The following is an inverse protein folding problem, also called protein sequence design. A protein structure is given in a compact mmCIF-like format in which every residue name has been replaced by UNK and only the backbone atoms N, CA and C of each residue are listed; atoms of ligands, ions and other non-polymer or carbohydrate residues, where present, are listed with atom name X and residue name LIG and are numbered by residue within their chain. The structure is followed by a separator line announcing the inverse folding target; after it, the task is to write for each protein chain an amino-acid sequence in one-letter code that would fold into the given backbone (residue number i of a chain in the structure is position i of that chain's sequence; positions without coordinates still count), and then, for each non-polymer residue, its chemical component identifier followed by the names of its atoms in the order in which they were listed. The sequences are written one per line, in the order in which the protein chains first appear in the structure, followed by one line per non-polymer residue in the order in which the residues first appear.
data_IF_187838453496
#
_entry.id   IF_187838453496
#
_cell.length_a   1.000
_cell.length_b   1.000
_cell.length_c   1.000
_cell.angle_alpha   90.00
_cell.angle_beta   90.00
_cell.angle_gamma   90.00
#
_symmetry.space_group_name_H-M   'P 1'
#
loop_
_entity.id
_entity.type
_entity.pdbx_description
1 polymer ?
#
# COMPACT_ATOMS: atom_id res chain seq x y z
N UNK A 1 -36.43 -30.22 -52.30
CA UNK A 1 -35.80 -31.70 -52.77
C UNK A 1 -34.12 -31.84 -52.97
N UNK A 2 -33.65 -32.61 -51.83
CA UNK A 2 -32.55 -33.23 -51.29
C UNK A 2 -31.19 -32.45 -52.57
N UNK A 3 -30.16 -32.60 -51.64
CA UNK A 3 -28.98 -33.20 -51.26
C UNK A 3 -28.13 -32.80 -50.57
N UNK A 4 -28.37 -34.02 -48.81
CA UNK A 4 -27.29 -33.85 -48.11
C UNK A 4 -26.05 -35.10 -48.73
N UNK A 5 -24.67 -34.40 -48.77
CA UNK A 5 -23.69 -35.38 -48.94
C UNK A 5 -22.56 -35.26 -47.36
N UNK A 6 -22.51 -36.05 -46.51
CA UNK A 6 -21.95 -37.37 -46.10
C UNK A 6 -20.20 -37.12 -47.05
N UNK A 7 -19.36 -36.59 -45.70
CA UNK A 7 -18.45 -37.38 -45.47
C UNK A 7 -17.88 -38.14 -44.65
N UNK A 8 -17.21 -39.29 -44.82
CA UNK A 8 -17.04 -40.31 -44.16
C UNK A 8 -15.87 -40.06 -43.38
N UNK A 9 -15.50 -40.93 -42.12
CA UNK A 9 -14.61 -41.87 -41.36
C UNK A 9 -13.35 -41.70 -42.52
N UNK A 10 -12.11 -41.13 -41.24
CA UNK A 10 -10.93 -41.56 -41.61
C UNK A 10 -10.17 -42.16 -40.11
N UNK A 11 -9.96 -43.57 -40.14
CA UNK A 11 -9.36 -44.21 -39.05
C UNK A 11 -8.19 -44.31 -38.48
N UNK A 12 -8.06 -44.42 -36.98
CA UNK A 12 -7.04 -44.98 -36.39
C UNK A 12 -5.62 -45.31 -37.12
N UNK A 13 -4.39 -43.69 -36.39
CA UNK A 13 -3.52 -44.03 -36.47
C UNK A 13 -3.03 -44.14 -34.82
N UNK A 14 -2.32 -45.47 -34.75
CA UNK A 14 -1.22 -45.62 -33.27
C UNK A 14 -0.17 -44.70 -33.86
N UNK A 15 -0.41 -44.24 -32.26
CA UNK A 15 1.07 -43.42 -31.98
C UNK A 15 1.52 -44.32 -30.51
N UNK A 16 2.41 -43.93 -30.55
CA UNK A 16 2.82 -44.99 -29.43
C UNK A 16 3.79 -43.99 -28.00
N UNK A 17 2.91 -44.75 -26.65
CA UNK A 17 3.17 -44.42 -25.37
C UNK A 17 4.74 -43.81 -25.17
N UNK A 18 4.91 -42.61 -25.30
CA UNK A 18 6.21 -41.96 -24.31
C UNK A 18 5.41 -42.06 -23.22
N UNK A 19 6.57 -43.41 -22.15
CA UNK A 19 6.30 -43.20 -20.90
C UNK A 19 7.48 -42.48 -20.66
N UNK A 20 7.53 -41.14 -20.86
CA UNK A 20 8.52 -40.53 -20.05
C UNK A 20 8.16 -39.90 -18.40
N UNK A 21 8.88 -41.18 -17.44
CA UNK A 21 8.73 -41.39 -16.28
C UNK A 21 9.16 -39.70 -16.02
N UNK A 22 7.86 -39.26 -15.51
CA UNK A 22 8.26 -37.97 -14.45
C UNK A 22 8.39 -38.66 -13.19
N UNK A 23 9.47 -39.07 -12.60
CA UNK A 23 9.44 -39.37 -10.98
C UNK A 23 9.21 -38.39 -10.93
N UNK A 24 7.62 -37.54 -10.38
CA UNK A 24 6.70 -36.47 -9.64
C UNK A 24 7.54 -36.91 -8.79
N UNK A 25 8.79 -36.62 -7.80
CA UNK A 25 9.11 -36.16 -6.30
C UNK A 25 7.85 -35.16 -5.98
N UNK A 26 7.54 -35.69 -5.07
CA UNK A 26 6.32 -34.97 -4.37
C UNK A 26 6.51 -33.74 -3.32
N UNK A 27 7.77 -32.62 -3.54
CA UNK A 27 8.22 -31.52 -2.78
C UNK A 27 6.56 -30.53 -3.24
N UNK A 28 5.84 -30.59 -2.22
CA UNK A 28 4.83 -29.27 -2.12
C UNK A 28 5.90 -28.53 -1.86
N UNK A 29 5.26 -27.14 -2.02
CA UNK A 29 5.99 -25.98 -1.36
C UNK A 29 4.73 -25.24 -1.21
N UNK A 30 4.63 -24.87 0.20
CA UNK A 30 3.56 -24.02 0.86
C UNK A 30 3.95 -22.63 1.02
N UNK A 31 3.53 -21.44 0.02
CA UNK A 31 3.29 -20.24 0.14
C UNK A 31 2.40 -20.02 1.70
N UNK A 32 2.94 -19.49 2.36
CA UNK A 32 2.47 -19.03 3.23
C UNK A 32 2.03 -17.17 3.07
N UNK A 33 0.77 -17.03 2.66
CA UNK A 33 0.29 -16.13 2.35
C UNK A 33 0.28 -15.35 3.87
N UNK A 34 0.76 -13.97 3.96
CA UNK A 34 0.99 -13.39 5.59
C UNK A 34 -0.60 -12.86 5.99
N UNK A 35 -1.05 -14.48 6.71
CA UNK A 35 -2.31 -14.37 7.30
C UNK A 35 -3.33 -13.28 6.87
N UNK A 36 -4.03 -13.94 5.37
CA UNK A 36 -5.01 -13.36 5.24
C UNK A 36 -6.54 -14.45 6.17
N UNK A 37 -6.97 -14.11 6.93
CA UNK A 37 -7.75 -14.17 8.09
C UNK A 37 -8.87 -13.71 7.57
N UNK A 38 -9.38 -14.45 6.81
CA UNK A 38 -11.19 -14.63 6.41
C UNK A 38 -11.56 -15.21 6.03
N UNK A 39 -10.67 -16.84 6.41
CA UNK A 39 -12.22 -17.66 6.07
C UNK A 39 -13.60 -16.99 6.86
N UNK A 40 -14.85 -16.99 5.34
CA UNK A 40 -15.76 -17.22 5.68
C UNK A 40 -16.54 -17.79 6.38
N UNK A 41 -16.64 -17.81 7.93
CA UNK A 41 -17.84 -18.45 8.23
C UNK A 41 -18.64 -17.42 8.55
N UNK A 42 -19.73 -17.51 8.23
CA UNK A 42 -21.03 -16.63 8.25
C UNK A 42 -20.89 -16.23 10.03
N UNK A 43 -20.23 -15.56 10.31
CA UNK A 43 -20.79 -14.94 11.91
C UNK A 43 -21.91 -13.26 11.28
N UNK A 44 -23.10 -14.17 11.95
CA UNK A 44 -24.30 -13.44 11.54
C UNK A 44 -23.76 -11.69 12.52
N UNK A 45 -23.79 -10.71 11.86
CA UNK A 45 -23.68 -8.97 12.24
C UNK A 45 -24.24 -8.72 13.34
N UNK A 46 -24.42 -9.17 14.99
CA UNK A 46 -24.79 -8.23 16.18
C UNK A 46 -23.62 -7.24 16.34
N UNK A 47 -24.29 -6.00 16.18
CA UNK A 47 -23.61 -4.56 16.82
C UNK A 47 -23.40 -4.68 17.88
N UNK A 48 -21.94 -5.74 18.31
CA UNK A 48 -21.84 -5.03 19.90
C UNK A 48 -20.75 -4.32 19.86
N UNK A 49 -20.75 -2.96 20.50
CA UNK A 49 -19.37 -2.96 21.66
C UNK A 49 -18.01 -3.66 21.37
N UNK A 50 -17.37 -3.40 20.61
CA UNK A 50 -16.23 -4.30 20.83
C UNK A 50 -14.87 -3.70 21.68
N UNK A 51 -15.95 -4.20 22.81
CA UNK A 51 -14.74 -4.08 24.41
C UNK A 51 -13.37 -5.77 23.93
N UNK A 52 -13.08 -5.38 22.73
CA UNK A 52 -11.91 -6.49 22.59
C UNK A 52 -11.07 -6.61 24.00
N UNK A 53 -11.13 -7.82 24.11
CA UNK A 53 -10.07 -8.54 25.43
C UNK A 53 -8.81 -8.76 24.98
N UNK A 54 -7.91 -7.20 25.83
CA UNK A 54 -6.50 -7.69 25.63
C UNK A 54 -6.06 -9.06 26.20
N UNK A 55 -5.77 -10.07 25.52
CA UNK A 55 -4.88 -11.19 25.73
C UNK A 55 -3.37 -11.14 24.90
N UNK A 56 -2.76 -10.83 25.98
CA UNK A 56 -0.77 -10.95 25.87
C UNK A 56 0.03 -11.19 25.11
N UNK A 57 -0.46 -10.88 23.68
CA UNK A 57 0.58 -11.01 22.69
C UNK A 57 1.01 -10.38 21.74
N UNK A 58 0.03 -9.15 21.92
CA UNK A 58 0.15 -7.63 20.99
C UNK A 58 2.29 -7.28 20.72
N UNK A 59 3.07 -7.44 21.63
CA UNK A 59 4.14 -7.25 21.72
C UNK A 59 4.67 -8.37 20.90
N UNK A 60 4.39 -9.59 20.96
CA UNK A 60 5.48 -10.61 20.13
C UNK A 60 4.99 -10.64 18.73
N UNK A 61 3.70 -10.36 17.79
CA UNK A 61 3.12 -10.18 16.39
C UNK A 61 4.22 -8.58 16.06
N UNK A 62 3.87 -7.17 16.68
CA UNK A 62 5.05 -6.40 16.74
C UNK A 62 6.32 -6.54 16.49
N UNK A 63 7.33 -7.35 16.78
CA UNK A 63 8.27 -7.26 17.03
C UNK A 63 8.45 -8.45 15.25
N UNK A 64 7.49 -9.55 15.43
CA UNK A 64 7.68 -9.85 14.10
C UNK A 64 7.62 -9.57 12.92
N UNK A 65 6.66 -8.13 13.34
CA UNK A 65 6.40 -7.41 12.12
C UNK A 65 7.98 -6.38 11.49
N UNK A 66 7.90 -6.08 12.62
CA UNK A 66 9.68 -5.14 12.79
C UNK A 66 10.75 -5.72 12.12
N UNK A 67 10.77 -7.20 12.69
CA UNK A 67 11.54 -8.44 12.20
C UNK A 67 11.63 -8.43 10.75
N UNK A 68 10.24 -8.53 10.04
CA UNK A 68 9.76 -8.68 8.95
C UNK A 68 10.79 -7.93 7.95
N UNK A 69 10.13 -6.56 8.71
CA UNK A 69 10.56 -5.07 7.79
C UNK A 69 11.97 -5.03 8.07
N UNK A 70 12.70 -5.34 8.59
CA UNK A 70 14.55 -5.32 8.70
C UNK A 70 14.84 -6.53 7.78
N UNK A 71 14.17 -7.45 7.76
CA UNK A 71 14.61 -8.88 6.61
C UNK A 71 13.91 -8.62 5.46
N UNK A 72 13.22 -7.60 5.13
CA UNK A 72 12.73 -6.90 3.56
C UNK A 72 13.72 -5.92 3.61
N UNK A 73 14.22 -5.32 4.45
CA UNK A 73 15.30 -4.24 4.07
C UNK A 73 16.38 -4.63 3.81
N UNK A 74 17.06 -5.52 4.81
CA UNK A 74 18.47 -6.01 4.95
C UNK A 74 18.24 -7.11 3.24
N UNK A 75 17.49 -7.25 3.07
CA UNK A 75 17.81 -8.46 1.65
C UNK A 75 17.43 -7.40 0.56
N UNK A 76 17.23 -5.90 0.45
CA UNK A 76 16.53 -5.03 -0.57
C UNK A 76 17.57 -5.23 -1.61
N UNK A 77 17.47 -5.20 -3.14
CA UNK A 77 18.58 -5.13 -3.81
C UNK A 77 18.06 -3.75 -4.65
N UNK A 78 18.43 -2.64 -4.06
CA UNK A 78 18.02 -1.23 -4.77
C UNK A 78 18.92 -1.22 -6.19
N UNK A 79 19.46 -1.40 -6.62
CA UNK A 79 19.86 -1.59 -8.17
C UNK A 79 18.72 -2.10 -8.95
N UNK A 80 18.28 -3.33 -8.47
CA UNK A 80 17.14 -4.03 -9.17
C UNK A 80 15.89 -3.80 -8.91
N UNK A 81 16.31 -3.93 -7.84
CA UNK A 81 14.32 -3.21 -7.46
C UNK A 81 13.91 -1.90 -7.32
N UNK A 82 14.91 -0.95 -7.40
CA UNK A 82 15.04 0.40 -6.83
C UNK A 82 14.70 0.63 -5.50
N UNK A 83 13.86 1.84 -5.29
CA UNK A 83 13.71 2.29 -3.56
C UNK A 83 13.14 1.68 -2.79
N UNK A 84 13.51 0.86 -1.65
CA UNK A 84 12.73 0.53 -0.91
C UNK A 84 11.61 1.87 -0.51
N UNK A 85 10.24 1.33 -0.55
CA UNK A 85 9.61 3.06 0.10
C UNK A 85 9.91 2.79 1.69
N UNK A 86 10.90 3.09 2.46
CA UNK A 86 10.76 3.30 4.11
C UNK A 86 9.99 4.44 4.25
N UNK A 87 9.89 5.28 3.54
CA UNK A 87 9.36 6.62 3.99
C UNK A 87 7.68 7.24 2.92
N UNK A 88 7.03 7.65 3.51
CA UNK A 88 5.69 8.08 2.50
C UNK A 88 5.94 8.84 1.02
N UNK A 89 7.04 9.58 1.53
CA UNK A 89 7.71 10.35 0.49
C UNK A 89 8.59 9.72 -0.57
N UNK A 90 9.48 8.12 -0.02
CA UNK A 90 10.22 8.04 -0.77
C UNK A 90 9.11 6.75 -1.54
N UNK A 91 8.13 5.73 -0.90
CA UNK A 91 6.69 5.47 -1.57
C UNK A 91 6.23 6.49 -2.54
N UNK A 92 5.66 7.25 -2.21
CA UNK A 92 4.74 8.51 -2.89
C UNK A 92 5.76 8.60 -4.45
N UNK A 93 6.89 8.57 -4.49
CA UNK A 93 8.11 9.16 -5.24
C UNK A 93 8.07 7.70 -6.36
N UNK A 94 8.60 7.13 -5.88
CA UNK A 94 8.36 5.87 -6.50
C UNK A 94 7.59 5.05 -6.89
N UNK A 95 5.92 5.83 -6.44
CA UNK A 95 4.55 5.01 -7.39
C UNK A 95 4.53 6.06 -8.39
N UNK A 96 4.55 7.29 -8.36
CA UNK A 96 4.37 8.55 -9.19
C UNK A 96 5.59 8.14 -10.54
N UNK A 97 6.49 7.81 -10.33
CA UNK A 97 7.74 7.20 -11.60
C UNK A 97 6.70 6.12 -11.97
N UNK A 98 5.95 5.28 -11.80
CA UNK A 98 5.31 4.54 -12.15
C UNK A 98 4.16 4.39 -12.89
N UNK A 99 3.52 5.85 -12.33
CA UNK A 99 2.46 6.42 -13.01
C UNK A 99 2.76 6.83 -14.61
N UNK A 100 3.41 7.70 -14.51
CA UNK A 100 4.38 8.36 -15.85
C UNK A 100 4.60 7.30 -17.12
N UNK A 101 5.50 6.38 -16.44
CA UNK A 101 5.75 5.35 -17.56
C UNK A 101 4.02 4.07 -17.95
N UNK A 102 3.18 4.97 -17.81
CA UNK A 102 1.99 4.40 -18.07
C UNK A 102 1.41 5.57 -19.05
N UNK A 103 0.84 5.27 -20.45
CA UNK A 103 0.73 6.52 -21.42
C UNK A 103 -1.11 6.85 -21.37
N UNK A 104 -2.09 5.87 -20.31
CA UNK A 104 -2.98 6.70 -20.24
C UNK A 104 -3.71 7.25 -19.13
N UNK A 105 -4.16 8.99 -19.54
CA UNK A 105 -3.95 9.58 -18.34
C UNK A 105 -5.43 10.21 -17.50
N UNK A 106 -6.10 8.61 -17.97
CA UNK A 106 -7.91 8.76 -17.55
C UNK A 106 -8.36 7.35 -17.01
N UNK A 107 -8.57 6.76 -16.13
CA UNK A 107 -8.83 5.77 -15.50
C UNK A 107 -8.58 5.50 -14.36
N UNK A 108 -8.91 4.42 -13.77
CA UNK A 108 -8.90 4.02 -12.57
C UNK A 108 -7.41 2.92 -12.52
N UNK A 109 -6.31 3.54 -11.14
CA UNK A 109 -5.36 3.00 -10.90
C UNK A 109 -5.16 2.29 -9.73
N UNK A 110 -4.79 1.15 -9.49
CA UNK A 110 -4.33 0.71 -8.17
C UNK A 110 -2.91 0.72 -7.62
N UNK A 111 -3.15 0.98 -7.21
CA UNK A 111 -1.75 0.93 -6.06
C UNK A 111 -1.84 -0.44 -4.70
N UNK A 112 -0.89 -1.15 -4.69
CA UNK A 112 -1.08 -2.34 -3.86
C UNK A 112 0.24 -2.40 -3.02
N UNK A 113 0.32 -1.48 -2.09
CA UNK A 113 0.95 -1.74 -1.10
C UNK A 113 1.02 -2.34 0.11
N UNK A 114 1.98 -4.00 -0.12
CA UNK A 114 1.24 -4.86 0.92
C UNK A 114 2.75 -5.04 1.87
N UNK A 115 2.89 -3.65 2.41
CA UNK A 115 3.66 -3.47 3.76
C UNK A 115 3.29 -3.39 5.00
N UNK A 116 3.91 -3.54 5.71
CA UNK A 116 3.42 -4.24 7.35
C UNK A 116 2.52 -3.08 7.97
N UNK A 117 2.63 -1.87 7.50
CA UNK A 117 2.04 -0.95 8.25
C UNK A 117 0.86 -0.27 7.45
N UNK A 118 0.92 -0.52 6.27
CA UNK A 118 0.02 -0.63 4.81
C UNK A 118 -1.36 -0.93 4.46
N UNK A 119 -0.63 -2.31 5.01
CA UNK A 119 -1.59 -3.45 4.56
C UNK A 119 -2.76 -3.91 5.87
N UNK A 120 -3.59 -3.24 5.32
CA UNK A 120 -5.38 -3.58 6.29
C UNK A 120 -5.49 -5.27 6.36
N UNK A 121 -4.80 -6.19 5.46
CA UNK A 121 -5.15 -7.33 5.41
C UNK A 121 -4.47 -8.01 6.90
N UNK A 122 -3.04 -7.31 7.12
CA UNK A 122 -3.33 -8.01 8.63
C UNK A 122 -3.86 -7.44 9.78
N UNK A 123 -4.39 -6.85 9.71
CA UNK A 123 -5.69 -6.15 10.58
C UNK A 123 -5.41 -4.73 10.55
N UNK A 124 -6.90 -4.33 11.17
CA UNK A 124 -6.71 -2.95 11.25
C UNK A 124 -6.16 -2.54 12.56
N UNK A 125 -5.48 -3.20 13.12
CA UNK A 125 -4.33 -2.59 14.35
C UNK A 125 -3.28 -2.16 13.45
N UNK A 126 -2.64 -2.93 12.67
CA UNK A 126 -1.32 -2.74 11.74
C UNK A 126 -1.44 -1.69 10.83
N UNK A 127 -2.80 -1.40 10.28
CA UNK A 127 -2.94 -0.49 9.09
C UNK A 127 -2.91 0.99 9.99
N UNK A 128 -1.54 1.79 9.91
CA UNK A 128 -1.21 2.90 9.77
C UNK A 128 -2.29 3.84 8.92
N UNK A 129 -3.97 3.97 9.01
CA UNK A 129 -4.51 5.36 8.18
C UNK A 129 -4.04 6.74 8.08
N UNK A 130 -2.87 6.74 9.29
CA UNK A 130 -2.22 8.30 8.89
C UNK A 130 -1.19 8.23 7.91
N UNK A 131 -0.39 6.91 7.85
CA UNK A 131 1.03 6.53 7.26
C UNK A 131 0.10 6.76 5.31
N UNK A 132 -0.94 5.64 5.69
CA UNK A 132 -1.45 5.64 4.32
C UNK A 132 -1.69 6.93 3.37
N UNK A 133 -2.40 7.82 4.44
CA UNK A 133 -2.75 9.54 4.28
C UNK A 133 -1.90 10.16 3.55
N UNK A 134 -0.38 10.15 4.34
CA UNK A 134 0.59 10.75 4.20
C UNK A 134 1.06 10.27 2.37
N UNK A 135 1.09 8.92 2.36
CA UNK A 135 1.86 8.28 0.90
C UNK A 135 0.58 8.86 -0.21
N UNK A 136 -0.57 8.99 0.46
CA UNK A 136 -1.84 9.40 -1.12
C UNK A 136 -1.57 10.86 -0.94
N UNK A 137 -1.56 11.67 0.37
CA UNK A 137 -1.46 13.16 -0.32
C UNK A 137 0.16 13.65 -0.99
N UNK A 138 0.88 12.90 -0.51
CA UNK A 138 2.14 12.95 -1.27
C UNK A 138 2.43 12.45 -3.03
N UNK A 139 1.65 11.75 -3.14
CA UNK A 139 1.85 10.57 -4.47
C UNK A 139 0.65 11.94 -5.56
N UNK A 140 -0.42 12.39 -4.27
CA UNK A 140 -1.19 13.25 -5.33
C UNK A 140 -0.32 14.64 -5.83
N UNK A 141 0.06 15.16 -4.71
CA UNK A 141 1.12 16.30 -5.16
C UNK A 141 2.03 16.28 -6.06
N UNK A 142 2.69 14.73 -6.31
CA UNK A 142 3.65 14.84 -7.06
C UNK A 142 3.15 14.36 -8.39
N UNK A 143 2.06 13.76 -8.96
CA UNK A 143 1.22 13.86 -9.96
C UNK A 143 0.61 14.82 -9.89
N UNK A 144 0.28 16.43 -9.43
CA UNK A 144 0.41 17.53 -10.00
C UNK A 144 1.12 18.51 -10.42
N UNK A 145 2.38 17.79 -9.99
CA UNK A 145 3.37 18.44 -9.66
C UNK A 145 3.73 17.70 -11.14
N UNK A 146 4.90 16.96 -11.52
CA UNK A 146 4.97 16.59 -12.62
C UNK A 146 4.08 16.37 -13.88
N UNK A 147 2.73 16.35 -13.85
CA UNK A 147 1.68 17.22 -14.85
C UNK A 147 1.85 18.87 -14.93
N UNK A 148 2.23 19.37 -14.12
CA UNK A 148 2.59 21.05 -14.32
C UNK A 148 4.12 20.59 -15.40
N UNK A 149 4.88 19.72 -14.75
CA UNK A 149 6.12 19.69 -15.52
C UNK A 149 6.23 19.56 -16.88
N UNK A 150 5.34 18.80 -17.56
CA UNK A 150 5.34 18.15 -18.51
C UNK A 150 4.11 19.37 -19.34
N UNK A 151 3.35 20.24 -19.25
CA UNK A 151 3.38 21.09 -19.64
C UNK A 151 3.82 22.31 -19.92
N UNK A 152 4.90 22.59 -19.23
CA UNK A 152 5.64 23.80 -19.24
C UNK A 152 6.12 23.63 -20.93
N UNK A 153 6.62 22.44 -21.13
CA UNK A 153 7.62 21.91 -22.42
C UNK A 153 6.93 22.03 -23.72
N UNK A 154 5.15 22.34 -23.36
CA UNK A 154 4.58 21.97 -24.18
C UNK A 154 3.91 23.10 -24.50
N UNK A 155 4.06 24.48 -23.45
CA UNK A 155 3.16 25.44 -24.09
C UNK A 155 3.78 26.92 -24.33
N UNK A 156 4.72 26.25 -25.38
CA UNK A 156 5.77 27.79 -25.60
C UNK A 156 4.64 28.17 -26.65
N UNK A 157 3.23 27.79 -26.94
CA UNK A 157 2.38 29.01 -28.06
C UNK A 157 1.05 28.63 -27.96
N UNK A 158 0.96 28.49 -26.08
CA UNK A 158 -0.57 29.31 -25.79
C UNK A 158 -0.93 29.69 -24.53
N UNK A 159 -1.50 30.79 -24.38
CA UNK A 159 -1.33 32.33 -22.79
C UNK A 159 -2.65 31.23 -22.59
N UNK A 160 -2.79 30.23 -21.99
CA UNK A 160 -3.58 29.84 -21.19
C UNK A 160 -3.17 29.78 -20.13
N UNK A 161 -3.06 30.63 -18.74
CA UNK A 161 -2.77 30.61 -17.61
C UNK A 161 -3.35 28.84 -17.34
N UNK A 162 -2.12 28.50 -16.76
CA UNK A 162 -2.32 26.83 -15.93
C UNK A 162 -3.17 27.34 -14.82
N UNK A 163 -3.96 26.53 -15.18
CA UNK A 163 -4.83 26.28 -13.69
C UNK A 163 -4.31 25.58 -12.73
N UNK A 164 -3.44 26.83 -11.78
CA UNK A 164 -3.09 26.33 -10.65
C UNK A 164 -3.93 25.85 -9.29
N UNK A 165 -5.12 25.52 -9.65
CA UNK A 165 -6.40 25.25 -8.53
C UNK A 165 -6.25 23.39 -8.54
N UNK A 166 -5.90 23.02 -9.23
CA UNK A 166 -5.96 21.18 -9.08
C UNK A 166 -5.84 20.93 -7.71
N UNK A 167 -7.01 19.89 -7.26
CA UNK A 167 -7.23 19.76 -5.83
C UNK A 167 -7.39 18.10 -5.96
N UNK A 168 -7.18 17.21 -5.09
CA UNK A 168 -7.46 15.82 -4.46
C UNK A 168 -8.60 15.13 -3.81
N UNK A 169 -9.32 14.73 -4.13
CA UNK A 169 -10.30 14.10 -2.71
C UNK A 169 -9.46 13.12 -2.15
N UNK A 170 -9.07 12.80 -1.17
CA UNK A 170 -9.02 11.48 -0.56
C UNK A 170 -10.14 11.14 0.81
N UNK A 171 -10.08 10.20 -0.27
CA UNK A 171 -11.53 9.45 0.50
C UNK A 171 -11.35 8.60 1.56
N UNK A 172 -11.34 8.16 2.90
CA UNK A 172 -11.41 7.13 3.77
C UNK A 172 -12.60 6.81 4.52
N UNK A 173 -12.23 5.51 4.96
CA UNK A 173 -13.24 4.92 5.80
C UNK A 173 -14.50 5.50 6.20
N UNK A 174 -14.28 5.99 7.36
CA UNK A 174 -15.30 6.86 8.55
C UNK A 174 -14.33 7.74 9.13
N UNK A 175 -15.76 8.72 9.96
CA UNK A 175 -14.94 9.72 10.43
C UNK A 175 -14.26 10.22 11.39
N UNK A 176 -14.03 8.93 12.04
CA UNK A 176 -13.40 8.61 13.17
C UNK A 176 -11.58 8.51 12.67
N UNK A 177 -11.45 7.76 11.46
CA UNK A 177 -10.36 7.42 10.68
C UNK A 177 -10.08 9.00 10.77
N UNK A 178 -11.23 9.99 10.25
CA UNK A 178 -10.85 11.37 9.50
C UNK A 178 -10.15 12.21 10.20
N UNK A 179 -10.61 12.50 11.68
CA UNK A 179 -10.54 12.65 13.09
C UNK A 179 -9.33 12.80 13.11
N UNK A 180 -8.88 11.28 13.18
CA UNK A 180 -7.62 10.83 13.47
C UNK A 180 -6.47 11.48 12.67
N UNK A 181 -6.78 11.14 11.49
CA UNK A 181 -5.32 11.94 10.52
C UNK A 181 -5.97 13.39 10.57
N UNK A 182 -6.33 13.95 10.55
CA UNK A 182 -6.86 15.61 10.80
C UNK A 182 -5.68 15.96 11.73
N UNK A 183 -6.23 15.45 12.94
CA UNK A 183 -5.37 15.78 14.44
C UNK A 183 -3.84 15.38 14.37
N UNK A 184 -3.34 14.17 13.70
CA UNK A 184 -2.20 14.55 14.10
C UNK A 184 -1.16 15.01 12.63
N UNK A 185 -2.37 15.27 11.44
CA UNK A 185 -1.85 15.82 10.78
C UNK A 185 -1.61 17.84 11.49
N UNK A 186 -2.70 18.28 12.20
CA UNK A 186 -2.99 19.22 12.99
C UNK A 186 -1.17 19.68 13.59
N UNK A 187 -1.06 18.57 14.67
CA UNK A 187 0.23 18.74 15.97
C UNK A 187 1.89 18.47 15.05
N UNK A 188 1.42 17.82 13.93
CA UNK A 188 2.71 17.82 12.93
C UNK A 188 2.74 19.42 12.58
N UNK A 189 1.80 20.33 12.09
CA UNK A 189 2.21 21.82 12.00
C UNK A 189 2.29 22.88 12.59
N UNK A 190 1.42 22.38 14.13
CA UNK A 190 2.18 23.26 15.57
C UNK A 190 3.78 23.09 15.49
N UNK A 191 4.08 21.88 15.74
CA UNK A 191 5.52 21.35 16.28
C UNK A 191 6.58 22.09 15.24
N UNK A 192 6.64 22.70 13.86
CA UNK A 192 7.36 23.42 13.13
C UNK A 192 7.11 24.51 13.59
N UNK A 193 6.19 25.39 14.47
CA UNK A 193 6.15 27.14 14.49
C UNK A 193 7.01 27.27 16.17
N UNK A 194 7.32 26.36 16.82
CA UNK A 194 7.57 26.53 18.17
C UNK A 194 8.79 26.03 18.67
N UNK A 195 9.39 25.56 17.87
CA UNK A 195 11.29 25.74 17.84
C UNK A 195 11.88 26.42 17.21
N UNK A 196 11.50 27.62 16.75
CA UNK A 196 11.69 29.15 16.64
C UNK A 196 11.66 30.19 17.46
N UNK A 197 10.75 29.66 18.41
CA UNK A 197 10.83 30.99 19.61
C UNK A 197 11.54 30.43 21.05
N UNK A 198 12.51 29.69 20.93
CA UNK A 198 13.44 29.31 22.18
C UNK A 198 14.89 30.02 22.18
N UNK A 199 15.24 31.27 21.77
CA UNK A 199 16.40 31.49 22.11
C UNK A 199 16.09 33.24 22.77
N UNK A 200 15.35 33.61 23.89
CA UNK A 200 15.69 35.04 24.58
C UNK A 200 15.52 34.04 26.50
N UNK A 201 17.12 33.47 26.84
CA UNK A 201 17.08 33.54 27.92
C UNK A 201 17.12 34.77 28.99
N UNK A 202 16.15 34.89 29.84
CA UNK A 202 16.00 35.73 30.88
C UNK A 202 16.63 34.98 31.98
N UNK A 203 17.88 34.90 32.35
CA UNK A 203 18.44 35.02 33.53
C UNK A 203 17.69 35.59 34.34
N UNK A 204 16.62 35.27 35.23
CA UNK A 204 16.56 35.95 36.60
C UNK A 204 15.92 34.83 37.85
N UNK A 205 17.10 34.07 38.10
CA UNK A 205 17.16 33.29 39.60
C UNK A 205 15.85 34.10 40.17
N UNK A 206 14.47 33.42 40.55
CA UNK A 206 14.26 33.56 42.29
C UNK A 206 13.14 32.26 42.62
N UNK A 207 13.70 31.34 43.76
CA UNK A 207 13.27 30.47 44.55
C UNK A 207 11.93 30.45 44.91
N UNK A 208 11.07 28.94 44.98
CA UNK A 208 10.39 28.38 46.15
C UNK A 208 8.93 29.07 45.99
N UNK A 209 7.92 28.16 45.24
CA UNK A 209 7.13 27.38 46.85
C UNK A 209 6.27 26.78 46.08
N UNK A 210 6.59 25.11 46.94
CA UNK A 210 5.63 24.18 46.74
C UNK A 210 3.64 23.97 46.91
N UNK A 211 3.35 23.53 45.94
CA UNK A 211 1.82 23.18 46.25
C UNK A 211 1.69 22.00 45.31
N UNK A 212 1.45 20.91 46.32
CA UNK A 212 0.64 19.78 45.96
C UNK A 212 -0.88 20.11 45.46
N UNK A 213 -0.83 19.95 44.11
CA UNK A 213 -2.51 20.14 43.39
C UNK A 213 -2.49 18.33 42.47
N UNK A 214 -3.14 17.44 43.46
CA UNK A 214 -3.50 16.29 42.79
C UNK A 214 -4.27 16.33 41.65
N UNK A 215 -3.65 16.21 40.43
CA UNK A 215 -4.02 16.79 39.25
C UNK A 215 -3.92 15.09 38.56
N UNK A 216 -5.20 14.68 38.47
CA UNK A 216 -5.49 13.06 38.14
C UNK A 216 -5.17 13.49 36.57
N UNK A 217 -4.27 12.56 36.42
CA UNK A 217 -3.38 12.29 35.49
C UNK A 217 -4.04 11.13 35.06
N UNK A 218 -5.60 11.71 34.22
CA UNK A 218 -5.65 10.95 33.04
C UNK A 218 -4.37 10.52 31.97
N UNK A 219 -4.22 9.00 32.31
CA UNK A 219 -3.26 8.09 31.39
C UNK A 219 -3.33 8.69 30.03
N UNK A 220 -2.11 8.98 29.74
CA UNK A 220 -1.44 9.19 28.30
C UNK A 220 -0.80 7.85 27.89
N UNK A 221 -1.86 7.05 27.85
CA UNK A 221 -1.69 5.63 26.70
C UNK A 221 -1.31 6.08 24.98
N UNK A 222 -0.99 7.51 25.31
CA UNK A 222 -0.08 7.90 23.64
C UNK A 222 1.17 7.69 23.26
N UNK A 223 2.13 7.49 24.90
CA UNK A 223 3.27 7.22 25.24
C UNK A 223 3.70 6.50 24.10
N UNK A 224 2.94 5.56 23.35
CA UNK A 224 3.70 4.57 22.74
C UNK A 224 3.71 4.40 21.28
N UNK A 225 3.43 6.00 20.76
CA UNK A 225 4.28 6.41 19.32
C UNK A 225 5.68 6.67 19.56
N UNK A 226 6.55 5.87 19.89
CA UNK A 226 7.86 5.92 19.90
C UNK A 226 8.68 5.50 18.42
N UNK A 227 7.19 4.80 17.73
CA UNK A 227 7.93 4.59 16.29
C UNK A 227 8.88 5.65 15.36
N UNK A 228 8.29 7.52 15.53
CA UNK A 228 9.26 7.84 14.78
C UNK A 228 10.93 8.14 15.52
N UNK A 229 11.14 8.46 16.94
CA UNK A 229 12.00 8.63 17.42
C UNK A 229 13.21 6.98 17.19
N UNK A 230 12.56 6.15 17.42
CA UNK A 230 13.32 4.72 17.52
C UNK A 230 14.31 4.77 15.87
N UNK A 231 13.65 4.97 14.70
CA UNK A 231 14.48 5.16 13.69
C UNK A 231 15.46 6.17 13.35
N UNK A 232 15.86 6.77 14.44
CA UNK A 232 16.66 7.68 14.53
C UNK A 232 17.89 7.04 15.72
N UNK A 233 17.76 5.79 16.27
CA UNK A 233 18.78 5.30 16.77
C UNK A 233 20.11 4.60 16.57
N UNK A 234 19.18 3.67 15.15
CA UNK A 234 19.98 2.63 14.53
C UNK A 234 21.04 2.83 13.83
N UNK A 235 21.04 4.66 13.39
CA UNK A 235 22.71 4.51 12.20
C UNK A 235 23.68 5.16 13.02
N UNK A 236 23.99 4.73 14.30
CA UNK A 236 25.42 4.94 15.03
C UNK A 236 25.98 3.87 15.68
N UNK A 237 26.17 2.49 14.61
CA UNK A 237 26.70 1.56 15.34
C UNK A 237 27.32 0.51 14.55
N UNK A 238 28.33 1.55 14.00
CA UNK A 238 29.65 0.53 13.21
C UNK A 238 30.79 1.28 12.76
N UNK A 239 32.33 2.01 13.22
CA UNK A 239 33.04 0.77 13.54
C UNK A 239 33.95 1.56 14.60
N UNK A 240 34.75 0.70 15.27
CA UNK A 240 35.78 1.39 16.03
C UNK A 240 37.27 1.79 15.01
N UNK A 241 37.43 2.86 14.30
CA UNK A 241 38.82 3.19 14.30
C UNK A 241 39.23 4.60 15.02
N UNK A 242 40.54 4.67 15.90
CA UNK A 242 40.93 5.23 16.54
C UNK A 242 42.30 6.20 15.29
N UNK A 243 41.49 7.84 15.53
CA UNK A 243 42.02 8.89 14.54
C UNK A 243 41.64 9.79 14.92
N UNK A 244 42.29 11.20 16.26
CA UNK A 244 41.76 12.12 16.49
C UNK A 244 41.55 13.17 15.20
N UNK A 245 40.37 13.65 15.19
CA UNK A 245 40.79 15.14 14.51
C UNK A 245 39.11 15.81 14.67
N UNK A 246 39.37 16.42 15.92
CA UNK A 246 38.59 17.53 15.64
C UNK A 246 37.74 18.39 14.74
N UNK A 247 37.07 18.42 14.35
CA UNK A 247 35.85 19.12 13.56
C UNK A 247 34.54 19.36 13.84
N UNK A 248 33.99 20.28 14.26
CA UNK A 248 32.63 20.70 14.52
C UNK A 248 31.76 20.60 13.92
N UNK A 249 30.65 19.07 13.94
CA UNK A 249 30.46 18.68 12.93
C UNK A 249 28.82 19.90 13.43
N UNK A 250 28.73 20.67 12.83
CA UNK A 250 27.46 21.36 11.99
C UNK A 250 26.12 20.49 11.75
N UNK A 251 25.56 20.87 12.63
CA UNK A 251 24.07 19.77 12.75
C UNK A 251 23.39 19.92 11.24
N UNK A 252 23.00 19.18 10.52
CA UNK A 252 22.54 19.35 9.52
C UNK A 252 21.22 19.46 10.10
N UNK A 253 20.12 20.76 9.32
CA UNK A 253 18.90 20.58 9.64
C UNK A 253 18.20 20.06 8.74
N UNK A 254 17.64 18.77 9.13
CA UNK A 254 16.48 17.98 8.51
C UNK A 254 15.13 18.81 7.77
N UNK A 255 15.62 18.93 5.94
CA UNK A 255 14.50 19.69 5.40
C UNK A 255 13.01 18.51 5.73
N UNK A 256 12.75 18.31 6.85
CA UNK A 256 10.94 17.78 7.07
C UNK A 256 10.25 18.69 5.91
N UNK A 257 9.78 18.70 4.96
CA UNK A 257 9.60 19.21 3.78
C UNK A 257 7.50 18.98 4.44
N UNK A 258 7.29 20.67 4.31
CA UNK A 258 5.61 20.88 5.40
C UNK A 258 4.77 20.46 4.16
N UNK A 259 3.90 19.45 4.45
CA UNK A 259 2.91 18.61 3.67
C UNK A 259 1.88 20.10 3.39
N UNK A 260 1.60 20.43 1.86
CA UNK A 260 0.60 21.29 1.60
C UNK A 260 -0.62 20.84 1.59
N UNK A 261 -1.76 21.04 2.69
CA UNK A 261 -3.13 20.79 2.78
C UNK A 261 -4.08 21.46 1.77
N UNK A 262 -3.46 22.15 1.15
CA UNK A 262 -4.61 23.33 0.52
C UNK A 262 -4.90 22.39 -1.08
N UNK A 263 -4.22 21.70 -1.33
CA UNK A 263 -4.46 20.59 -2.26
C UNK A 263 -5.21 19.07 -2.51
N UNK A 264 -5.43 19.46 -0.87
CA UNK A 264 -6.14 17.60 -0.80
C UNK A 264 -7.08 18.09 0.27
N UNK A 265 -8.44 17.35 -0.14
CA UNK A 265 -9.48 17.66 0.64
C UNK A 265 -9.78 16.23 0.91
N UNK A 266 -9.52 16.08 2.45
CA UNK A 266 -9.39 14.78 3.05
C UNK A 266 -11.11 14.71 3.46
N UNK A 267 -12.13 13.59 3.37
CA UNK A 267 -13.45 12.89 3.56
C UNK A 267 -13.87 11.82 4.06
N UNK A 268 -14.77 11.68 4.65
CA UNK A 268 -15.26 10.07 5.17
C UNK A 268 -16.06 9.85 3.88
N UNK A 269 -15.71 8.54 3.45
CA UNK A 269 -16.44 7.99 2.04
C UNK A 269 -18.54 8.07 2.35
N UNK A 270 -18.95 7.86 3.84
CA UNK A 270 -20.10 7.63 4.37
C UNK A 270 -20.59 8.49 5.18
N UNK A 271 -19.39 9.26 5.61
CA UNK A 271 -19.90 10.80 6.88
C UNK A 271 -20.41 9.82 8.17
N UNK A 272 -21.38 10.14 8.78
CA UNK A 272 -22.21 9.75 9.70
C UNK A 272 -23.27 8.26 9.52
N UNK A 273 -23.41 7.89 8.22
CA UNK A 273 -24.06 6.81 7.66
C UNK A 273 -23.71 5.45 8.20
N UNK A 274 -24.31 5.04 8.86
CA UNK A 274 -24.43 3.22 9.06
C UNK A 274 -25.05 2.93 8.03
N UNK A 275 -24.16 2.07 7.20
CA UNK A 275 -24.29 1.10 6.34
C UNK A 275 -24.56 0.08 6.92
N UNK A 276 -25.85 -1.10 6.93
CA UNK A 276 -26.16 -2.00 7.46
C UNK A 276 -26.08 -3.27 5.89
N UNK A 277 -25.41 -4.41 5.82
CA UNK A 277 -25.65 -5.39 4.72
C UNK A 277 -27.25 -5.87 5.02
N UNK A 278 -28.19 -5.12 3.58
CA UNK A 278 -29.04 -5.79 3.39
C UNK A 278 -29.76 -5.53 2.43
N UNK A 279 -31.03 -5.91 1.85
CA UNK A 279 -31.49 -5.31 0.42
C UNK A 279 -31.64 -4.43 0.19
N UNK A 280 -31.55 -3.13 1.05
CA UNK A 280 -31.34 -2.11 0.75
C UNK A 280 -30.53 -1.02 1.20
N UNK A 281 -29.24 -1.78 0.90
CA UNK A 281 -27.97 -1.34 0.93
C UNK A 281 -27.34 -0.48 0.20
N UNK A 282 -27.69 -0.70 -1.21
CA UNK A 282 -27.67 -0.07 -2.71
C UNK A 282 -28.16 1.28 -1.76
N UNK A 283 -29.36 1.53 -2.08
CA UNK A 283 -29.84 2.87 -2.04
C UNK A 283 -29.56 3.78 -0.39
N UNK A 284 -28.60 3.12 0.44
CA UNK A 284 -27.98 3.74 1.65
C UNK A 284 -26.73 4.24 0.95
N UNK A 285 -26.01 3.17 0.45
CA UNK A 285 -24.44 3.68 -0.24
C UNK A 285 -24.68 5.20 -1.01
N UNK A 286 -25.56 4.66 -2.20
CA UNK A 286 -26.11 5.67 -3.39
C UNK A 286 -25.71 7.44 -2.10
N UNK A 287 -27.16 7.20 -1.09
CA UNK A 287 -27.38 8.59 -0.70
C UNK A 287 -26.90 9.06 0.40
N UNK A 288 -25.30 7.98 0.79
CA UNK A 288 -24.39 8.48 1.66
C UNK A 288 -23.57 9.20 0.95
N UNK A 289 -22.71 9.06 -0.55
CA UNK A 289 -22.51 8.91 -1.67
C UNK A 289 -22.74 10.31 -1.65
N UNK A 290 -24.16 10.79 -2.13
CA UNK A 290 -24.43 12.14 -2.16
C UNK A 290 -24.66 13.32 -1.29
N UNK A 291 -24.61 12.70 0.11
CA UNK A 291 -25.10 13.85 0.73
C UNK A 291 -23.36 13.84 0.85
N UNK A 292 -22.76 13.75 0.68
CA UNK A 292 -20.64 13.38 1.68
C UNK A 292 -19.69 13.18 0.46
N UNK A 293 -19.87 12.88 -0.31
CA UNK A 293 -18.85 12.74 -1.96
C UNK A 293 -19.42 13.71 -3.25
N UNK A 294 -20.44 13.62 -3.55
CA UNK A 294 -20.86 14.17 -4.60
C UNK A 294 -20.61 16.11 -4.39
N UNK A 295 -21.27 16.47 -3.81
CA UNK A 295 -21.00 18.21 -2.88
C UNK A 295 -19.50 18.17 -3.67
N UNK A 296 -18.52 18.17 -3.14
CA UNK A 296 -17.18 17.87 -3.38
C UNK A 296 -16.92 17.95 -5.06
N UNK A 297 -17.33 16.67 -5.94
CA UNK A 297 -17.04 16.09 -6.89
C UNK A 297 -18.46 16.83 -8.23
N UNK A 298 -18.60 18.35 -8.06
CA UNK A 298 -19.44 19.03 -8.38
C UNK A 298 -18.64 19.69 -9.63
N UNK A 299 -19.22 19.13 -10.97
CA UNK A 299 -18.56 19.53 -12.05
C UNK A 299 -18.25 21.45 -12.57
N UNK A 300 -19.19 21.90 -11.65
CA UNK A 300 -19.32 23.34 -11.90
C UNK A 300 -18.03 24.37 -10.67
N UNK A 301 -17.29 23.47 -9.88
CA UNK A 301 -16.51 24.02 -9.31
C UNK A 301 -15.04 23.49 -9.92
N UNK A 302 -14.87 22.35 -10.70
CA UNK A 302 -13.66 21.63 -10.97
C UNK A 302 -12.16 21.50 -11.01
N UNK A 303 -12.30 21.95 -9.42
CA UNK A 303 -11.16 21.95 -8.79
C UNK A 303 -10.86 20.56 -8.31
N UNK A 304 -11.53 19.39 -8.70
CA UNK A 304 -11.06 17.73 -7.59
C UNK A 304 -11.08 17.54 -9.54
N UNK A 305 -9.49 16.83 -9.19
CA UNK A 305 -9.42 15.66 -10.93
C UNK A 305 -9.38 14.42 -10.63
N UNK A 306 -8.80 14.38 -9.36
CA UNK A 306 -7.99 13.35 -8.49
C UNK A 306 -9.28 12.96 -7.76
N UNK A 307 -9.52 11.52 -7.59
CA UNK A 307 -10.78 11.24 -6.03
C UNK A 307 -9.21 9.54 -5.96
N UNK A 308 -8.84 10.23 -4.66
CA UNK A 308 -7.76 8.85 -4.17
C UNK A 308 -8.72 7.87 -2.86
N UNK A 309 -8.71 7.00 -2.89
CA UNK A 309 -9.52 6.22 -1.78
C UNK A 309 -8.18 4.99 -0.79
N UNK A 310 -8.26 5.27 0.09
CA UNK A 310 -7.78 4.06 0.83
C UNK A 310 -8.10 2.98 1.43
N UNK A 311 -7.60 1.93 1.14
CA UNK A 311 -8.29 0.94 1.48
C UNK A 311 -9.26 0.10 1.49
N UNK A 312 -10.07 0.15 0.20
CA UNK A 312 -11.40 -0.36 0.43
C UNK A 312 -11.54 -1.57 0.60
N UNK A 313 -12.38 -2.04 1.79
CA UNK A 313 -12.26 -3.81 1.83
C UNK A 313 -14.17 -4.07 1.83
N UNK A 314 -14.68 -3.66 2.59
CA UNK A 314 -16.06 -3.76 2.51
C UNK A 314 -17.26 -3.51 1.42
N UNK A 315 -17.81 -4.88 1.61
CA UNK A 315 -19.65 -4.68 0.23
C UNK A 315 -19.39 -3.29 0.55
N UNK A 316 -20.29 -2.36 1.29
CA UNK A 316 -20.54 -0.94 1.00
C UNK A 316 -19.76 -0.12 0.12
N UNK A 317 -18.19 -0.47 0.91
CA UNK A 317 -16.88 0.17 0.42
C UNK A 317 -16.88 0.05 -1.57
N UNK A 318 -16.93 -1.13 -1.78
CA UNK A 318 -16.85 -1.95 -3.34
C UNK A 318 -17.89 -1.01 -4.22
N UNK A 319 -19.02 -1.22 -3.58
CA UNK A 319 -20.51 -0.53 -4.09
C UNK A 319 -20.20 1.20 -4.35
N UNK A 320 -19.22 1.54 -3.45
CA UNK A 320 -19.25 2.94 -3.35
C UNK A 320 -17.97 3.35 -4.98
N UNK A 321 -17.12 2.52 -4.78
CA UNK A 321 -16.52 2.16 -5.97
C UNK A 321 -16.83 2.64 -7.31
N UNK A 322 -17.46 1.29 -7.18
CA UNK A 322 -18.18 1.24 -8.66
C UNK A 322 -19.34 1.88 -9.03
N UNK A 323 -20.07 3.40 -7.94
CA UNK A 323 -20.80 4.56 -7.85
C UNK A 323 -20.05 5.59 -8.79
N UNK A 324 -18.29 5.72 -8.03
CA UNK A 324 -17.99 6.65 -8.30
C UNK A 324 -17.28 6.49 -9.35
N UNK A 325 -16.68 5.17 -10.14
CA UNK A 325 -16.00 4.86 -11.07
C UNK A 325 -17.07 4.92 -12.56
N UNK A 326 -18.23 4.06 -12.39
CA UNK A 326 -18.84 4.33 -13.53
C UNK A 326 -19.47 5.81 -13.50
N UNK A 327 -19.40 6.87 -12.73
CA UNK A 327 -20.02 8.17 -12.71
C UNK A 327 -18.77 9.30 -13.10
N UNK A 328 -17.51 8.68 -12.68
CA UNK A 328 -16.56 9.84 -12.73
C UNK A 328 -15.09 9.73 -13.54
N UNK A 329 -15.11 7.90 -13.89
CA UNK A 329 -13.35 7.36 -14.67
C UNK A 329 -13.10 8.24 -15.66
N UNK A 330 -14.08 8.80 -16.47
CA UNK A 330 -14.00 9.26 -17.83
C UNK A 330 -13.68 10.70 -17.41
N UNK A 331 -13.84 11.45 -16.51
CA UNK A 331 -13.39 12.85 -16.21
C UNK A 331 -12.68 13.39 -14.97
N UNK A 332 -12.36 12.29 -14.61
CA UNK A 332 -11.25 12.02 -12.90
C UNK A 332 -10.92 10.99 -13.29
N UNK A 333 -9.42 11.20 -12.67
CA UNK A 333 -8.68 10.14 -12.15
C UNK A 333 -9.04 9.40 -10.74
N UNK A 334 -9.04 8.42 -11.01
CA UNK A 334 -9.49 7.61 -9.54
C UNK A 334 -8.51 6.45 -9.15
N UNK A 335 -7.42 6.86 -8.46
CA UNK A 335 -6.50 5.97 -7.68
C UNK A 335 -7.02 5.45 -6.10
N UNK A 336 -7.06 4.03 -6.35
CA UNK A 336 -7.51 2.87 -5.15
C UNK A 336 -6.27 2.53 -4.40
N UNK A 337 -5.72 2.75 -3.13
CA UNK A 337 -4.98 2.44 -2.34
C UNK A 337 -5.12 1.29 -1.40
N UNK A 338 -4.31 0.06 -1.33
CA UNK A 338 -4.53 -1.11 -1.11
C UNK A 338 -6.02 -1.89 -1.06
N UNK A 339 -6.61 -1.62 -2.11
CA UNK A 339 -8.49 -2.15 -2.15
C UNK A 339 -8.26 -3.94 -2.18
N UNK A 340 -9.24 -4.43 -1.63
CA UNK A 340 -9.77 -5.50 -1.44
C UNK A 340 -10.85 -5.87 -2.17
N UNK A 341 -10.64 -6.45 -3.20
CA UNK A 341 -12.19 -6.83 -3.84
C UNK A 341 -11.73 -8.20 -3.73
N UNK A 342 -13.49 -9.05 -3.72
CA UNK A 342 -13.80 -10.53 -3.64
C UNK A 342 -13.14 -10.34 -4.95
N UNK A 343 -13.07 -11.66 -5.44
CA UNK A 343 -12.86 -12.62 -6.46
C UNK A 343 -14.20 -13.01 -7.39
N UNK A 344 -14.72 -12.93 -8.59
CA UNK A 344 -14.04 -11.74 -9.58
C UNK A 344 -14.17 -10.34 -9.07
N UNK A 345 -12.97 -9.94 -9.60
CA UNK A 345 -13.47 -8.73 -9.28
C UNK A 345 -14.48 -7.31 -10.04
N UNK A 346 -15.33 -6.80 -9.64
CA UNK A 346 -16.34 -6.24 -10.06
C UNK A 346 -16.09 -5.33 -11.86
N UNK A 347 -17.30 -5.87 -12.69
CA UNK A 347 -17.50 -5.53 -13.96
C UNK A 347 -16.75 -3.80 -14.08
N UNK A 348 -16.69 -3.16 -13.56
CA UNK A 348 -16.53 -1.47 -13.62
C UNK A 348 -15.05 -1.26 -13.34
N UNK A 349 -14.63 -2.33 -12.57
CA UNK A 349 -13.15 -2.31 -12.32
C UNK A 349 -12.24 -3.03 -13.09
N UNK A 350 -12.85 -4.23 -14.01
CA UNK A 350 -11.66 -4.99 -14.87
C UNK A 350 -11.21 -4.06 -15.91
N UNK A 351 -11.70 -2.83 -16.12
CA UNK A 351 -10.56 -1.93 -16.90
C UNK A 351 -9.12 -1.16 -15.72
N UNK A 352 -9.27 -1.47 -14.74
CA UNK A 352 -8.56 -0.92 -13.69
C UNK A 352 -7.13 -1.36 -13.05
N UNK A 353 -6.43 -1.20 -13.54
CA UNK A 353 -4.70 -1.08 -14.05
C UNK A 353 -4.09 -1.32 -12.08
N UNK A 354 -3.32 -2.24 -12.06
CA UNK A 354 -2.28 -1.91 -11.29
C UNK A 354 -1.14 -1.25 -11.66
N UNK A 355 -0.43 -0.44 -11.08
CA UNK A 355 0.39 1.04 -11.58
C UNK A 355 1.56 0.66 -10.83
N UNK A 356 1.48 -0.01 -9.53
CA UNK A 356 2.39 -0.19 -8.39
C UNK A 356 1.72 -1.30 -7.52
N UNK A 357 2.68 -2.14 -7.69
CA UNK A 357 2.26 -3.06 -6.12
C UNK A 357 3.54 -3.72 -5.32
N UNK A 358 3.73 -3.97 -3.76
CA UNK A 358 4.86 -4.52 -3.75
C UNK A 358 4.09 -5.76 -2.81
N UNK A 359 4.54 -7.28 -2.66
CA UNK A 359 3.57 -8.08 -2.37
C UNK A 359 4.85 -8.81 -1.61
N UNK A 360 5.48 -8.89 -0.26
CA UNK A 360 5.82 -9.56 0.38
C UNK A 360 5.87 -10.93 0.59
N UNK A 361 6.51 -11.62 0.59
CA UNK A 361 5.48 -13.23 1.13
C UNK A 361 6.75 -13.90 1.60
N UNK A 362 6.47 -15.00 2.65
CA UNK A 362 7.30 -16.27 3.11
C UNK A 362 7.21 -17.54 2.38
N UNK A 363 7.93 -18.07 2.16
CA UNK A 363 7.85 -19.63 1.60
C UNK A 363 8.49 -20.54 2.28
N UNK A 364 8.15 -21.46 2.64
CA UNK A 364 8.52 -22.75 3.51
C UNK A 364 8.21 -23.95 2.19
N UNK A 365 9.48 -24.63 2.62
CA UNK A 365 9.41 -26.15 1.75
C UNK A 365 8.86 -27.01 2.48
N UNK A 366 7.89 -27.47 2.16
CA UNK A 366 6.54 -28.36 3.31
C UNK A 366 7.52 -29.67 4.22
N UNK A 367 9.07 -29.67 3.77
CA UNK A 367 9.18 -31.07 4.78
C UNK A 367 10.38 -30.41 5.26
N UNK A 368 10.91 -29.25 5.54
CA UNK A 368 11.47 -27.82 6.00
C UNK A 368 11.02 -27.49 7.13
N UNK A 369 11.47 -27.50 8.80
CA UNK A 369 10.67 -26.56 9.05
C UNK A 369 11.32 -25.23 9.69
N UNK A 370 12.79 -25.30 9.01
CA UNK A 370 13.87 -24.15 9.32
C UNK A 370 14.28 -23.59 8.20
N UNK A 371 14.15 -23.70 6.74
CA UNK A 371 14.53 -22.78 5.64
C UNK A 371 13.87 -22.11 5.15
N UNK A 372 13.09 -20.71 5.63
CA UNK A 372 12.26 -19.56 4.64
C UNK A 372 13.10 -19.35 3.68
N UNK A 373 12.44 -19.13 2.88
CA UNK A 373 12.82 -18.12 1.38
C UNK A 373 12.24 -17.26 1.05
N UNK A 374 12.55 -15.90 1.49
CA UNK A 374 12.24 -14.77 1.23
C UNK A 374 11.57 -14.71 -0.11
N UNK A 375 10.55 -13.85 -0.65
CA UNK A 375 10.22 -13.75 -2.22
C UNK A 375 9.21 -12.10 -2.15
N UNK A 376 9.62 -11.51 -2.70
CA UNK A 376 8.97 -10.35 -3.28
C UNK A 376 8.33 -10.30 -4.84
N UNK A 377 6.67 -10.39 -4.53
CA UNK A 377 6.35 -9.89 -5.94
C UNK A 377 6.09 -8.42 -6.65
N UNK A 378 7.05 -7.94 -7.14
CA UNK A 378 7.05 -6.65 -7.29
C UNK A 378 6.09 -6.12 -8.93
N UNK A 379 5.50 -4.89 -8.72
CA UNK A 379 5.03 -3.94 -10.03
C UNK A 379 5.33 -3.02 -10.11
N UNK A 380 6.28 -2.44 -10.92
CA UNK A 380 6.58 -0.81 -10.66
C UNK A 380 6.24 -0.14 -12.03
N UNK A 381 7.26 -1.01 -13.07
CA UNK A 381 7.34 -0.84 -14.47
C UNK A 381 6.02 -1.63 -15.35
N UNK A 382 5.69 -2.03 -16.40
CA UNK A 382 4.72 -2.16 -17.30
C UNK A 382 4.51 -4.16 -17.13
N UNK A 383 5.51 -4.80 -16.56
CA UNK A 383 5.75 -5.84 -16.63
C UNK A 383 5.44 -6.40 -14.75
N UNK A 384 5.00 -7.94 -14.22
CA UNK A 384 5.36 -8.06 -13.62
C UNK A 384 6.52 -8.86 -13.29
N UNK A 385 7.42 -8.67 -11.60
CA UNK A 385 8.71 -9.41 -11.72
C UNK A 385 8.77 -9.84 -10.53
N UNK A 386 9.30 -11.39 -10.23
CA UNK A 386 9.21 -11.78 -8.55
C UNK A 386 10.59 -12.24 -8.55
N UNK A 387 10.67 -12.05 -7.18
CA UNK A 387 12.57 -12.02 -6.65
C UNK A 387 12.23 -12.55 -5.32
N UNK A 388 13.23 -13.30 -5.26
CA UNK A 388 13.58 -14.18 -4.41
C UNK A 388 14.98 -14.01 -3.30
N UNK A 389 14.75 -14.09 -2.11
CA UNK A 389 16.29 -13.66 -1.46
C UNK A 389 16.80 -15.29 -1.39
N UNK A 390 18.26 -15.10 -1.98
CA UNK A 390 19.21 -15.94 -2.22
C UNK A 390 19.91 -15.77 -0.62
N UNK A 391 20.28 -17.02 0.18
CA UNK A 391 20.44 -17.25 1.44
C UNK A 391 22.17 -16.68 1.60
N UNK A 392 22.73 -16.99 -0.17
CA UNK A 392 24.25 -16.96 0.30
C UNK A 392 24.60 -15.59 -0.16
N UNK A 393 24.26 -14.79 -0.88
CA UNK A 393 24.21 -13.34 -1.02
C UNK A 393 23.54 -12.41 0.12
N UNK A 394 22.59 -12.91 0.46
CA UNK A 394 21.59 -12.46 1.68
C UNK A 394 20.71 -11.36 0.92
N UNK A 395 20.92 -11.23 -0.47
CA UNK A 395 20.24 -10.13 -1.32
C UNK A 395 19.23 -10.74 -2.03
N UNK A 396 18.12 -9.92 -2.69
CA UNK A 396 16.84 -10.30 -3.56
C UNK A 396 17.71 -10.30 -5.04
N UNK A 397 17.43 -11.67 -5.81
CA UNK A 397 17.72 -11.80 -6.94
C UNK A 397 16.64 -11.70 -7.85
N UNK A 398 16.63 -11.63 -9.01
CA UNK A 398 15.54 -11.84 -9.75
C UNK A 398 15.43 -13.38 -10.56
N UNK A 399 14.03 -13.60 -10.04
CA UNK A 399 13.00 -15.07 -10.79
C UNK A 399 13.03 -15.28 -11.57
N UNK A 400 12.04 -14.65 -11.91
CA UNK A 400 11.50 -14.58 -13.39
C UNK A 400 10.91 -12.90 -13.17
N UNK A 401 10.73 -12.35 -15.25
CA UNK A 401 10.21 -11.48 -15.51
C UNK A 401 9.16 -12.07 -16.62
N UNK A 402 8.45 -11.31 -16.76
CA UNK A 402 6.94 -11.91 -17.81
C UNK A 402 6.22 -12.88 -17.48
N UNK A 403 4.95 -12.53 -15.60
CA UNK A 403 3.66 -13.39 -15.86
C UNK A 403 3.17 -13.88 -17.42
N UNK A 404 3.08 -14.92 -17.69
CA UNK A 404 2.40 -15.47 -18.55
C UNK A 404 1.19 -14.67 -18.99
N UNK A 405 1.14 -13.96 -20.08
CA UNK A 405 -0.06 -13.11 -20.49
C UNK A 405 -1.15 -13.69 -20.76
N UNK A 406 -2.16 -12.79 -20.02
CA UNK A 406 -3.43 -13.87 -19.76
C UNK A 406 -4.76 -12.97 -18.95
N UNK A 407 -5.97 -13.74 -19.04
CA UNK A 407 -6.81 -12.73 -18.30
C UNK A 407 -6.71 -12.13 -16.69
N UNK A 408 -6.08 -12.94 -16.04
CA UNK A 408 -5.23 -12.78 -14.33
C UNK A 408 -4.68 -11.98 -14.50
N UNK A 409 -3.89 -11.33 -15.68
CA UNK A 409 -2.34 -10.42 -15.94
C UNK A 409 -3.26 -9.13 -14.91
N UNK A 410 -4.02 -8.90 -14.58
CA UNK A 410 -4.53 -7.56 -13.60
C UNK A 410 -4.29 -7.41 -12.32
N UNK A 411 -4.56 -8.69 -11.80
CA UNK A 411 -4.60 -8.84 -10.67
C UNK A 411 -3.28 -8.95 -9.82
N UNK A 412 -2.18 -9.52 -11.39
CA UNK A 412 -1.03 -9.78 -10.46
C UNK A 412 -0.56 -11.66 -10.83
N UNK A 413 0.80 -12.17 -10.52
CA UNK A 413 1.12 -13.37 -10.62
C UNK A 413 -0.02 -14.26 -10.03
N UNK A 414 -0.61 -15.05 -10.40
CA UNK A 414 -1.11 -16.42 -9.74
C UNK A 414 -0.40 -16.55 -8.57
N UNK A 415 -0.76 -16.92 -7.36
CA UNK A 415 0.00 -17.92 -6.18
C UNK A 415 0.04 -19.21 -6.46
N UNK A 416 -0.41 -19.95 -7.59
CA UNK A 416 0.15 -20.99 -8.30
C UNK A 416 1.16 -21.09 -8.98
N UNK A 417 1.80 -19.83 -9.67
CA UNK A 417 2.21 -19.23 -10.63
C UNK A 417 4.05 -19.18 -9.84
N UNK A 418 3.22 -18.14 -8.63
CA UNK A 418 4.38 -17.74 -7.69
C UNK A 418 5.13 -19.26 -7.04
N UNK A 419 4.30 -20.19 -6.47
CA UNK A 419 4.33 -20.97 -6.09
C UNK A 419 5.26 -22.33 -6.66
N UNK A 420 5.31 -22.52 -8.09
CA UNK A 420 5.93 -22.74 -8.81
C UNK A 420 7.08 -22.41 -9.02
N UNK A 421 7.37 -20.96 -9.58
CA UNK A 421 8.55 -20.29 -9.31
C UNK A 421 9.18 -20.85 -8.29
N UNK A 422 8.86 -20.39 -6.87
CA UNK A 422 9.64 -20.87 -6.01
C UNK A 422 10.22 -22.15 -5.55
N UNK A 423 9.37 -22.93 -6.02
CA UNK A 423 9.53 -24.63 -6.29
C UNK A 423 10.73 -25.00 -7.01
N UNK A 424 10.71 -24.47 -8.39
CA UNK A 424 11.53 -24.59 -9.68
C UNK A 424 12.96 -23.98 -8.33
N UNK A 425 12.95 -22.89 -8.06
CA UNK A 425 14.08 -22.12 -7.96
C UNK A 425 15.24 -23.05 -6.03
N UNK A 426 13.98 -23.38 -5.56
CA UNK A 426 14.43 -24.48 -4.86
C UNK A 426 14.93 -25.82 -4.69
N UNK A 427 14.35 -26.59 -6.28
CA UNK A 427 15.04 -27.68 -6.78
C UNK A 427 16.17 -27.27 -7.30
N UNK A 428 16.84 -26.50 -8.02
CA UNK A 428 18.03 -25.68 -8.54
C UNK A 428 18.86 -25.79 -7.61
N UNK A 429 18.64 -24.95 -6.31
CA UNK A 429 19.66 -24.87 -5.40
C UNK A 429 20.29 -26.15 -4.29
N UNK A 430 19.23 -27.35 -4.60
CA UNK A 430 19.26 -28.30 -4.15
C UNK A 430 20.16 -29.04 -4.55
N UNK A 431 19.91 -29.07 -6.42
CA UNK A 431 20.46 -30.02 -7.36
C UNK A 431 22.08 -29.92 -7.41
N UNK A 432 22.53 -27.87 -7.33
CA UNK A 432 23.70 -27.57 -7.25
C UNK A 432 24.27 -27.85 -5.79
N UNK A 433 23.91 -28.73 -4.58
CA UNK A 433 24.62 -28.73 -3.58
C UNK A 433 25.17 -30.36 -3.42
N UNK A 434 24.86 -31.09 -4.36
CA UNK A 434 25.31 -32.56 -4.64
C UNK A 434 26.04 -32.41 -5.54
#
# INVERSE_FOLDING_TARGET
MRTCNDIKRYRRGVLPLFFCIFQAVDSFVVIIPQRTIWSSKTTKATTHHLSLSQNSNDHEEEDRMQQLRSLLEASWNQSLMGNIPTTPMAAAQEIADCFFSHQDSAGVSIIDLQLPSLDLRQGTRWYDAVLAADVAHLLVERLIQRQRDHNVDASVVSEQTPSSSKKALLLVRDEATVRTIERVWEKRAVSFTEDDMEEEENDDEDELSNNNEETAVMYDDFADFGFLESIAAVDSSSTSSSGASDTEQKSQTRDTETIDRRRIQLQSLFGDASISEGADMEDKVIRALQSNVVPFLNPQLDEIDTIAMIAPVTRPEVMAIRALVQKYSKTKRIILINPHFAKPRPMELQQARTVYSLRPFLVRAKDSRETLTKIVVLKRKQEWELFVSDSSSGQFERLAVNYPKGVDAMDGPSMEWVAACAQQYLQQKNAGSQ
#
